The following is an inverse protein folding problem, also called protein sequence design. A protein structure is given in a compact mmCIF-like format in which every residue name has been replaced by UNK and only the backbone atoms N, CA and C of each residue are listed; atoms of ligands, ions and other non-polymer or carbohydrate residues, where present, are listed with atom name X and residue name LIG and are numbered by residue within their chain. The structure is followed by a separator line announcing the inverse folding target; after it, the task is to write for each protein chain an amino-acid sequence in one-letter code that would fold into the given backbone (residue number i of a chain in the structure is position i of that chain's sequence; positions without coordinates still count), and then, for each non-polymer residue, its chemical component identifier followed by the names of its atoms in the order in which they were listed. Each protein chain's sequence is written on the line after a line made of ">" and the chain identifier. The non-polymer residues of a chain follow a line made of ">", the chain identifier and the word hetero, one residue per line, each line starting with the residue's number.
data_IF_392183397147
#
_entry.id   IF_392183397147
#
_cell.length_a   1.000
_cell.length_b   1.000
_cell.length_c   1.000
_cell.angle_alpha   90.00
_cell.angle_beta   90.00
_cell.angle_gamma   90.00
#
_symmetry.space_group_name_H-M   'P 1'
#
loop_
_entity.id
_entity.type
_entity.pdbx_description
1 polymer ?
#
# COMPACT_ATOMS: atom_id res chain seq x y z
N UNK A 1 -28.95 -2.36 1.65
CA UNK A 1 -28.37 -3.00 1.15
C UNK A 1 -27.81 -4.42 2.21
N UNK A 2 -27.74 -5.85 0.88
CA UNK A 2 -27.54 -6.97 1.32
C UNK A 2 -25.79 -7.43 0.69
N UNK A 3 -25.64 -7.24 -0.36
CA UNK A 3 -24.01 -7.31 -0.82
C UNK A 3 -23.66 -6.49 -1.97
N UNK A 4 -22.66 -6.09 -1.56
CA UNK A 4 -21.86 -4.90 -2.35
C UNK A 4 -20.53 -5.70 -3.05
N UNK A 5 -20.41 -5.26 -3.91
CA UNK A 5 -18.62 -5.40 -4.67
C UNK A 5 -18.08 -4.02 -4.37
N UNK A 6 -16.70 -3.67 -4.09
CA UNK A 6 -15.69 -3.33 -4.46
C UNK A 6 -14.79 -3.27 -5.67
N UNK A 7 -14.50 -2.75 -6.65
CA UNK A 7 -13.52 -2.90 -7.72
C UNK A 7 -12.61 -2.23 -7.46
N UNK A 8 -11.02 -2.86 -7.21
CA UNK A 8 -9.99 -2.17 -7.48
C UNK A 8 -8.79 -2.58 -8.29
N UNK A 9 -8.20 -1.94 -9.06
CA UNK A 9 -7.74 -2.61 -10.25
C UNK A 9 -5.68 -2.23 -9.87
N UNK A 10 -6.20 -1.17 -8.85
CA UNK A 10 -4.57 -0.83 -9.24
C UNK A 10 -3.66 -1.46 -8.33
N UNK A 11 -2.48 -0.17 -8.10
CA UNK A 11 -1.31 -0.61 -6.89
C UNK A 11 -1.52 -1.14 -5.66
N UNK A 12 -0.47 -1.64 -4.60
CA UNK A 12 -0.63 -1.62 -3.21
C UNK A 12 -1.26 -0.41 -2.50
N UNK A 13 -0.59 0.69 -3.26
CA UNK A 13 -1.04 2.04 -2.26
C UNK A 13 -2.19 2.54 -2.82
N UNK A 14 -3.03 2.28 -3.99
CA UNK A 14 -4.31 2.30 -3.84
C UNK A 14 -5.06 1.93 -3.31
N UNK A 15 -5.27 0.37 -3.59
CA UNK A 15 -5.69 -0.25 -2.68
C UNK A 15 -5.73 -0.25 -1.00
N UNK A 16 -4.56 0.41 -0.64
CA UNK A 16 -4.61 1.06 0.93
C UNK A 16 -5.38 2.12 0.90
N UNK A 17 -5.14 3.20 0.41
CA UNK A 17 -5.74 4.16 0.23
C UNK A 17 -7.22 3.79 0.28
N UNK A 18 -7.77 2.78 -0.45
CA UNK A 18 -9.32 1.95 -0.64
C UNK A 18 -10.28 1.54 0.70
N UNK A 19 -9.27 0.91 1.63
CA UNK A 19 -9.49 0.37 2.95
C UNK A 19 -10.17 1.11 3.59
N UNK A 20 -10.43 2.82 3.81
CA UNK A 20 -11.05 3.90 4.45
C UNK A 20 -12.47 3.10 3.59
N UNK A 21 -12.82 2.94 2.45
CA UNK A 21 -14.12 3.42 1.86
C UNK A 21 -14.51 1.33 2.76
N UNK A 22 -13.67 0.44 2.61
CA UNK A 22 -14.30 -0.88 3.00
C UNK A 22 -14.76 -0.98 4.04
N UNK A 23 -13.99 -0.08 5.14
CA UNK A 23 -14.63 0.39 6.82
C UNK A 23 -15.83 0.68 6.69
N UNK A 24 -15.95 2.52 5.96
CA UNK A 24 -17.15 3.08 6.02
C UNK A 24 -18.61 2.75 5.66
N UNK A 25 -18.23 1.46 4.51
CA UNK A 25 -19.23 0.76 3.67
C UNK A 25 -20.36 -0.10 4.83
N UNK A 26 -18.97 -0.52 5.96
CA UNK A 26 -19.53 -1.49 6.81
C UNK A 26 -19.85 -0.62 7.41
N UNK A 27 -19.55 0.29 8.50
CA UNK A 27 -20.19 1.04 9.41
C UNK A 27 -21.45 2.01 8.73
N UNK A 28 -21.68 1.72 7.48
CA UNK A 28 -23.00 2.15 7.04
C UNK A 28 -24.74 0.84 7.11
N UNK A 29 -23.65 0.22 6.60
CA UNK A 29 -24.30 -1.65 6.36
C UNK A 29 -23.84 -2.65 7.62
N UNK A 30 -23.55 -2.63 8.90
CA UNK A 30 -23.22 -3.16 9.47
C UNK A 30 -23.27 -5.30 8.72
N UNK A 31 -24.59 -5.47 8.44
CA UNK A 31 -25.12 -6.55 7.91
C UNK A 31 -25.09 -7.16 6.20
N UNK A 32 -24.62 -6.11 5.73
CA UNK A 32 -23.98 -6.09 4.15
C UNK A 32 -22.78 -7.10 4.05
N UNK A 33 -23.10 -8.11 3.15
CA UNK A 33 -21.81 -8.68 2.83
C UNK A 33 -20.92 -7.99 1.71
N UNK A 34 -19.64 -7.44 2.22
CA UNK A 34 -18.94 -6.84 1.34
C UNK A 34 -17.72 -7.83 0.73
N UNK A 35 -17.58 -7.67 -0.67
CA UNK A 35 -16.93 -8.39 -1.51
C UNK A 35 -16.18 -7.42 -2.32
N UNK A 36 -14.87 -7.98 -2.57
CA UNK A 36 -13.86 -7.00 -3.59
C UNK A 36 -13.53 -8.14 -4.33
N UNK A 37 -13.33 -6.99 -5.67
CA UNK A 37 -12.20 -7.60 -6.95
C UNK A 37 -10.91 -7.00 -7.11
N UNK A 38 -9.81 -7.48 -7.20
CA UNK A 38 -8.55 -6.95 -6.92
C UNK A 38 -8.09 -7.54 -8.18
N UNK A 39 -6.35 -6.79 -8.72
CA UNK A 39 -5.57 -7.79 -8.71
C UNK A 39 -4.88 -8.43 -8.30
N UNK A 40 -3.66 -9.49 -8.58
CA UNK A 40 -2.97 -10.62 -7.66
C UNK A 40 -2.18 -9.90 -7.17
N UNK A 41 -1.33 -8.72 -7.83
CA UNK A 41 -0.37 -7.87 -6.75
C UNK A 41 -0.54 -6.88 -5.87
N UNK A 42 -2.17 -6.78 -5.45
CA UNK A 42 -2.33 -5.98 -3.86
C UNK A 42 -3.03 -7.02 -3.46
N UNK A 43 -3.12 -8.15 -3.50
CA UNK A 43 -3.89 -9.36 -2.69
C UNK A 43 -3.67 -9.13 -1.30
N UNK A 44 -2.43 -9.10 -1.16
CA UNK A 44 -1.26 -9.45 0.05
C UNK A 44 -2.03 -8.19 1.45
N UNK A 45 -2.43 -6.85 0.01
CA UNK A 45 -2.90 -5.56 1.64
C UNK A 45 -3.91 -6.21 2.20
N UNK A 46 -5.28 -6.83 1.54
CA UNK A 46 -6.60 -7.06 1.77
C UNK A 46 -6.73 -8.19 3.05
N UNK A 47 -5.30 -9.39 2.80
CA UNK A 47 -5.51 -10.78 3.66
C UNK A 47 -5.76 -10.33 5.02
N UNK A 48 -6.82 -11.06 5.66
CA UNK A 48 -7.41 -10.77 6.91
C UNK A 48 -8.40 -9.53 7.16
N UNK A 49 -8.79 -9.32 6.08
CA UNK A 49 -9.39 -7.73 6.65
C UNK A 49 -10.66 -8.43 6.88
N UNK A 50 -11.71 -7.87 8.24
CA UNK A 50 -12.40 -8.59 8.67
C UNK A 50 -14.07 -8.13 8.07
N UNK A 51 -13.73 -6.99 7.46
CA UNK A 51 -14.81 -6.51 7.09
C UNK A 51 -15.49 -7.13 5.57
N UNK A 52 -14.82 -7.67 4.93
CA UNK A 52 -14.69 -8.24 4.06
C UNK A 52 -15.19 -10.08 3.88
N UNK A 53 -16.29 -10.24 3.50
CA UNK A 53 -16.62 -11.78 3.26
C UNK A 53 -16.29 -12.16 2.24
N UNK A 54 -15.40 -11.81 1.02
CA UNK A 54 -14.85 -12.25 0.30
C UNK A 54 -13.92 -11.65 -0.87
N UNK A 55 -12.57 -11.87 -1.10
CA UNK A 55 -11.72 -11.28 -2.26
C UNK A 55 -11.97 -12.37 -3.27
N UNK A 56 -12.05 -11.31 -4.26
CA UNK A 56 -11.49 -12.26 -5.91
C UNK A 56 -10.85 -11.52 -6.11
N UNK A 57 -9.91 -12.79 -6.73
CA UNK A 57 -9.01 -12.20 -7.32
C UNK A 57 -8.42 -12.42 -8.52
N UNK A 58 -7.98 -11.39 -9.37
CA UNK A 58 -8.64 -11.89 -10.90
C UNK A 58 -6.37 -11.81 -11.46
N UNK A 59 -5.88 -12.48 -12.45
CA UNK A 59 -4.81 -12.23 -12.91
C UNK A 59 -4.60 -11.15 -14.47
N UNK A 60 -3.77 -10.32 -14.33
CA UNK A 60 -4.07 -9.83 -15.77
C UNK A 60 -3.05 -10.92 -16.75
N UNK A 61 -3.18 -11.00 -18.30
CA UNK A 61 -2.46 -11.92 -18.80
C UNK A 61 -1.65 -11.87 -19.21
N UNK A 62 -0.97 -10.24 -18.89
CA UNK A 62 0.60 -9.62 -19.06
C UNK A 62 1.40 -10.29 -18.47
N UNK A 63 0.67 -10.57 -17.05
CA UNK A 63 1.78 -10.78 -15.62
C UNK A 63 0.95 -12.62 -15.75
N UNK A 64 0.96 -13.39 -16.31
CA UNK A 64 0.99 -14.72 -16.08
C UNK A 64 2.40 -15.31 -15.69
N UNK A 65 2.49 -16.44 -14.88
CA UNK A 65 4.06 -16.97 -14.68
C UNK A 65 4.07 -17.60 -15.48
N UNK A 66 5.76 -18.00 -15.59
CA UNK A 66 6.00 -19.03 -16.85
C UNK A 66 5.06 -20.30 -17.31
N UNK A 67 5.17 -21.05 -16.23
CA UNK A 67 4.15 -22.13 -16.18
C UNK A 67 2.83 -21.97 -16.48
N UNK A 68 1.95 -20.43 -16.59
CA UNK A 68 0.96 -20.84 -16.65
C UNK A 68 0.42 -20.49 -18.53
N UNK A 69 -0.43 -21.04 -18.90
CA UNK A 69 -1.10 -20.51 -20.17
C UNK A 69 -2.25 -19.39 -20.31
N UNK A 70 -2.12 -18.81 -21.18
CA UNK A 70 -2.96 -17.66 -21.68
C UNK A 70 -4.84 -18.12 -21.66
N UNK A 71 -4.89 -19.16 -22.06
CA UNK A 71 -5.91 -19.80 -22.07
C UNK A 71 -6.51 -20.08 -20.52
N UNK A 72 -5.24 -20.80 -19.54
CA UNK A 72 -6.19 -20.79 -17.88
C UNK A 72 -6.10 -19.85 -17.70
N UNK A 73 -5.03 -18.86 -17.35
CA UNK A 73 -5.31 -17.00 -17.20
C UNK A 73 -6.83 -17.19 -17.42
N UNK A 74 -7.48 -16.97 -18.54
CA UNK A 74 -8.86 -16.69 -19.12
C UNK A 74 -10.10 -17.60 -18.58
N UNK A 75 -9.64 -18.68 -18.32
CA UNK A 75 -10.68 -19.61 -17.69
C UNK A 75 -10.93 -19.25 -16.62
N UNK A 76 -10.04 -18.94 -15.23
CA UNK A 76 -10.19 -18.85 -14.07
C UNK A 76 -10.71 -17.20 -13.63
N UNK A 77 -10.46 -16.23 -14.88
CA UNK A 77 -11.24 -15.32 -15.23
C UNK A 77 -12.73 -15.46 -14.74
N UNK A 78 -13.10 -16.15 -15.95
CA UNK A 78 -14.01 -16.47 -16.62
C UNK A 78 -15.13 -17.56 -15.16
N UNK A 79 -14.56 -18.22 -14.16
CA UNK A 79 -14.71 -18.79 -12.90
C UNK A 79 -15.05 -18.07 -11.83
N UNK A 80 -14.48 -17.07 -12.07
CA UNK A 80 -14.73 -15.58 -11.18
C UNK A 80 -15.67 -15.25 -11.42
N UNK A 81 -16.21 -14.69 -12.38
CA UNK A 81 -17.25 -14.02 -13.27
C UNK A 81 -18.72 -14.55 -13.17
N UNK A 82 -18.34 -16.52 -13.14
CA UNK A 82 -19.67 -17.18 -12.91
C UNK A 82 -20.03 -16.97 -11.45
N UNK A 83 -18.68 -16.86 -10.83
CA UNK A 83 -19.23 -16.75 -8.89
C UNK A 83 -20.01 -15.48 -8.55
N UNK A 84 -19.63 -14.21 -8.84
CA UNK A 84 -19.67 -13.08 -8.91
C UNK A 84 -21.40 -13.05 -9.58
N UNK A 85 -21.54 -13.42 -10.64
CA UNK A 85 -22.71 -13.50 -11.07
C UNK A 85 -23.76 -14.21 -10.41
N UNK A 86 -23.58 -14.84 -9.41
CA UNK A 86 -24.60 -16.01 -8.65
C UNK A 86 -24.82 -14.84 -7.36
N UNK A 87 -24.09 -14.35 -7.04
CA UNK A 87 -24.40 -13.17 -5.67
C UNK A 87 -25.12 -12.50 -5.69
N UNK A 88 -25.67 -11.37 -6.67
CA UNK A 88 -26.50 -10.85 -6.78
C UNK A 88 -26.08 -9.80 -6.21
N UNK A 89 -25.19 -8.56 -6.59
CA UNK A 89 -25.23 -7.54 -6.10
C UNK A 89 -26.07 -6.09 -5.72
N UNK A 90 -26.67 -5.91 -5.03
CA UNK A 90 -27.26 -4.67 -4.84
C UNK A 90 -26.46 -3.26 -5.30
N UNK A 91 -25.77 -2.89 -4.78
CA UNK A 91 -24.76 -1.60 -5.37
C UNK A 91 -22.92 -2.45 -6.00
N UNK A 92 -22.75 -1.59 -7.11
CA UNK A 92 -21.27 -1.97 -7.22
C UNK A 92 -20.31 -0.62 -7.73
N UNK A 93 -19.18 -0.66 -6.28
CA UNK A 93 -18.52 0.53 -6.57
C UNK A 93 -17.38 0.27 -7.17
N UNK A 94 -16.83 1.38 -8.33
CA UNK A 94 -15.57 1.06 -8.74
C UNK A 94 -14.97 2.63 -8.73
N UNK A 95 -13.76 1.43 -7.55
CA UNK A 95 -13.02 2.70 -6.78
C UNK A 95 -11.72 3.08 -6.88
N UNK A 96 -11.55 3.47 -8.69
CA UNK A 96 -11.01 4.32 -9.47
C UNK A 96 -11.56 5.66 -8.81
N UNK A 97 -10.27 6.88 -8.71
CA UNK A 97 -10.97 8.09 -8.70
C UNK A 97 -10.94 8.73 -10.38
N UNK A 98 -10.37 8.03 -11.55
CA UNK A 98 -10.45 8.05 -12.70
C UNK A 98 -11.58 7.58 -13.22
N UNK A 99 -11.91 7.83 -14.94
CA UNK A 99 -12.98 7.02 -15.53
C UNK A 99 -12.17 6.11 -15.79
N UNK A 100 -12.55 4.76 -15.44
CA UNK A 100 -12.08 3.48 -16.48
C UNK A 100 -12.93 2.26 -16.88
N UNK A 101 -12.91 2.17 -17.90
CA UNK A 101 -13.30 1.66 -18.98
C UNK A 101 -13.51 0.19 -19.09
N UNK A 102 -12.46 -0.44 -18.07
CA UNK A 102 -11.91 -1.88 -17.34
C UNK A 102 -12.59 -1.99 -16.61
N UNK A 103 -12.71 -1.38 -15.28
CA UNK A 103 -13.47 -1.29 -14.28
C UNK A 103 -14.91 -1.90 -14.13
N UNK A 104 -15.48 -0.67 -15.33
CA UNK A 104 -16.89 -1.06 -15.98
C UNK A 104 -17.31 -1.97 -16.29
N UNK A 105 -16.20 -2.97 -17.56
CA UNK A 105 -16.63 -3.88 -18.11
C UNK A 105 -16.66 -4.83 -16.95
N UNK A 106 -15.60 -5.31 -15.72
CA UNK A 106 -15.92 -5.79 -15.29
C UNK A 106 -17.38 -5.98 -14.16
N UNK A 107 -17.62 -4.98 -13.84
CA UNK A 107 -18.62 -4.47 -13.22
C UNK A 107 -19.86 -5.06 -14.05
N UNK A 108 -19.68 -5.33 -15.09
CA UNK A 108 -21.07 -5.92 -16.06
C UNK A 108 -20.45 -7.24 -16.31
N UNK A 109 -19.33 -7.87 -16.32
CA UNK A 109 -19.14 -9.32 -16.07
C UNK A 109 -19.69 -9.82 -15.09
N UNK A 110 -19.65 -9.29 -13.79
CA UNK A 110 -20.24 -9.52 -12.45
C UNK A 110 -21.57 -9.68 -12.52
N UNK A 111 -22.26 -9.00 -13.00
CA UNK A 111 -23.26 -8.54 -13.10
C UNK A 111 -24.27 -7.49 -12.83
N UNK A 112 -23.87 -6.08 -12.48
CA UNK A 112 -23.61 -5.09 -11.94
C UNK A 112 -24.75 -4.85 -12.66
N UNK A 113 -26.17 -4.38 -12.05
CA UNK A 113 -27.18 -3.68 -12.12
C UNK A 113 -27.33 -2.45 -11.24
N UNK A 114 -26.58 -2.14 -10.39
CA UNK A 114 -26.55 -0.62 -10.05
C UNK A 114 -24.69 -0.15 -9.89
N UNK A 115 -24.47 0.74 -10.58
CA UNK A 115 -22.89 1.20 -10.58
C UNK A 115 -22.80 2.43 -10.39
N UNK A 116 -21.59 2.35 -9.37
CA UNK A 116 -21.44 3.65 -8.82
C UNK A 116 -19.67 3.93 -8.93
N UNK A 117 -19.21 5.47 -9.77
CA UNK A 117 -18.32 5.28 -9.86
C UNK A 117 -17.80 6.56 -11.03
N UNK A 118 -16.84 6.76 -11.17
CA UNK A 118 -16.08 8.19 -11.98
C UNK A 118 -16.90 8.43 -12.95
N UNK A 119 -17.06 9.72 -13.51
CA UNK A 119 -17.73 9.60 -14.90
C UNK A 119 -17.37 9.47 -16.31
N UNK A 120 -18.45 8.19 -17.14
CA UNK A 120 -17.24 8.04 -18.23
C UNK A 120 -18.75 8.42 -19.55
N UNK A 121 -18.99 9.26 -19.03
CA UNK A 121 -20.06 9.51 -19.56
C UNK A 121 -21.35 8.32 -20.39
N UNK A 122 -21.44 7.45 -19.97
CA UNK A 122 -22.31 6.59 -20.13
C UNK A 122 -23.44 6.61 -19.31
N UNK A 123 -24.49 6.11 -19.66
CA UNK A 123 -25.83 5.55 -18.48
C UNK A 123 -25.23 4.39 -17.63
N UNK A 124 -24.82 3.51 -18.21
CA UNK A 124 -24.25 2.81 -16.84
C UNK A 124 -23.57 2.81 -15.98
N UNK A 125 -23.23 4.12 -15.59
CA UNK A 125 -23.02 4.30 -14.41
C UNK A 125 -24.14 5.04 -13.78
N UNK A 126 -24.49 4.56 -12.93
CA UNK A 126 -26.01 5.17 -12.43
C UNK A 126 -25.90 6.46 -11.05
N UNK A 127 -24.77 6.06 -10.52
CA UNK A 127 -23.91 7.71 -9.77
C UNK A 127 -22.82 7.97 -10.29
N UNK A 128 -23.16 8.93 -11.01
CA UNK A 128 -21.60 9.33 -11.81
C UNK A 128 -20.79 10.31 -10.96
N UNK A 129 -19.26 9.96 -10.77
CA UNK A 129 -18.47 11.12 -9.83
C UNK A 129 -17.80 11.73 -11.27
N UNK A 130 -18.03 13.06 -10.93
CA UNK A 130 -16.73 14.04 -12.03
C UNK A 130 -15.99 14.65 -11.17
N UNK A 131 -15.29 14.56 -12.01
CA UNK A 131 -13.76 15.39 -12.02
C UNK A 131 -13.75 16.70 -10.72
N UNK A 132 -14.71 17.35 -10.86
CA UNK A 132 -14.84 18.44 -9.61
C UNK A 132 -14.49 17.83 -7.90
N UNK A 133 -15.48 16.37 -8.38
CA UNK A 133 -15.72 15.95 -7.13
C UNK A 133 -14.63 15.63 -6.31
N UNK A 134 -13.14 15.38 -6.87
CA UNK A 134 -12.45 15.12 -6.83
C UNK A 134 -10.85 15.99 -7.06
N UNK A 135 -11.31 17.64 -6.94
CA UNK A 135 -10.23 17.83 -7.08
C UNK A 135 -9.52 18.51 -6.02
N UNK A 136 -8.51 19.12 -5.60
CA UNK A 136 -7.87 18.57 -4.15
C UNK A 136 -7.80 18.05 -3.15
N UNK A 137 -8.41 17.05 -3.48
CA UNK A 137 -8.97 16.15 -2.11
C UNK A 137 -7.58 14.55 -2.61
N UNK A 138 -6.92 13.99 -1.04
CA UNK A 138 -6.26 12.90 -0.91
C UNK A 138 -7.34 11.68 -1.53
N UNK A 139 -6.43 10.70 -2.25
CA UNK A 139 -6.88 9.46 -2.86
C UNK A 139 -7.76 8.93 -1.76
N UNK A 140 -7.53 9.00 -0.74
CA UNK A 140 -8.32 8.37 0.41
C UNK A 140 -9.84 9.08 0.27
N UNK A 141 -9.55 10.26 0.33
CA UNK A 141 -11.37 11.10 0.41
C UNK A 141 -11.90 11.20 -1.48
N UNK A 142 -11.08 10.70 -2.36
CA UNK A 142 -11.36 10.44 -3.39
C UNK A 142 -12.36 8.86 -3.51
N UNK A 143 -12.06 8.14 -2.74
CA UNK A 143 -12.12 6.85 -3.24
C UNK A 143 -13.67 6.48 -1.73
N UNK A 144 -13.40 7.11 -0.74
CA UNK A 144 -14.38 7.38 0.18
C UNK A 144 -15.76 8.35 -0.34
N UNK A 145 -15.70 9.07 -1.37
CA UNK A 145 -16.77 9.98 -1.81
C UNK A 145 -17.68 9.21 -2.16
N UNK A 146 -17.14 8.22 -2.95
CA UNK A 146 -18.46 7.07 -3.42
C UNK A 146 -19.07 6.52 -2.29
N UNK A 147 -19.12 6.56 -0.70
CA UNK A 147 -20.11 6.30 -0.11
C UNK A 147 -21.36 7.33 -0.16
N UNK A 148 -21.25 8.31 -0.58
CA UNK A 148 -22.14 9.46 0.00
C UNK A 148 -23.52 9.19 -1.63
N UNK A 149 -23.15 8.03 -2.57
CA UNK A 149 -24.00 7.07 -3.14
C UNK A 149 -24.75 6.07 -2.86
N UNK A 150 -24.80 5.35 -1.29
CA UNK A 150 -25.22 4.59 -0.86
C UNK A 150 -25.90 4.92 0.38
N UNK A 151 -25.53 5.96 0.80
CA UNK A 151 -26.07 6.19 2.04
C UNK A 151 -25.45 8.03 2.58
N UNK A 152 -26.78 8.86 2.99
CA UNK A 152 -26.59 9.81 3.26
C UNK A 152 -26.53 10.23 5.05
N UNK A 153 -25.48 9.10 5.46
CA UNK A 153 -25.23 9.15 6.74
C UNK A 153 -23.92 9.94 6.82
N UNK A 154 -23.72 11.14 7.91
CA UNK A 154 -22.27 11.27 7.86
C UNK A 154 -21.23 10.57 8.63
N UNK A 155 -20.65 9.55 7.86
CA UNK A 155 -19.52 8.40 8.81
C UNK A 155 -18.27 9.56 8.16
N UNK A 156 -17.74 9.55 9.47
CA UNK A 156 -15.87 10.29 9.33
C UNK A 156 -14.88 9.27 8.30
N UNK A 157 -14.21 9.73 7.64
CA UNK A 157 -13.62 9.33 7.15
C UNK A 157 -12.32 8.23 8.07
N UNK A 158 -12.49 6.67 8.14
CA UNK A 158 -11.63 6.11 8.74
C UNK A 158 -10.16 6.05 8.46
N UNK A 159 -9.30 5.63 9.38
CA UNK A 159 -7.98 5.62 9.17
C UNK A 159 -7.40 4.56 7.82
N UNK A 160 -6.45 4.46 7.17
CA UNK A 160 -6.17 3.50 6.11
C UNK A 160 -6.05 2.19 7.02
N UNK A 161 -6.27 0.59 7.31
CA UNK A 161 -5.29 -0.27 7.76
C UNK A 161 -5.09 -1.51 7.32
N UNK A 162 -4.17 -2.67 7.72
CA UNK A 162 -3.86 -3.82 7.48
C UNK A 162 -4.09 -4.55 8.63
N UNK A 163 -4.28 -6.10 8.28
CA UNK A 163 -4.42 -6.53 9.54
C UNK A 163 -3.42 -7.61 9.14
N UNK A 164 -3.04 -8.06 10.58
CA UNK A 164 -1.78 -8.96 10.28
C UNK A 164 -2.49 -10.22 11.49
N UNK A 165 -1.78 -11.37 11.48
CA UNK A 165 -2.44 -12.72 11.82
C UNK A 165 -1.37 -12.29 13.20
N UNK A 166 -1.46 -13.20 14.23
CA UNK A 166 -0.60 -13.62 15.42
C UNK A 166 0.65 -14.49 15.06
N UNK A 167 0.46 -15.11 14.25
CA UNK A 167 1.80 -16.04 13.91
C UNK A 167 2.07 -15.20 12.81
N UNK A 168 1.79 -13.94 11.72
CA UNK A 168 2.28 -13.33 11.02
C UNK A 168 3.75 -12.76 11.97
N UNK A 169 2.70 -12.01 13.46
CA UNK A 169 3.55 -11.28 14.12
C UNK A 169 4.68 -12.19 14.35
N UNK A 170 4.00 -13.73 15.30
CA UNK A 170 5.14 -14.72 15.79
C UNK A 170 6.23 -14.40 14.75
N UNK A 171 6.30 -14.85 13.50
CA UNK A 171 7.07 -15.32 12.79
C UNK A 171 7.92 -13.73 12.51
N UNK A 172 7.25 -13.00 12.63
CA UNK A 172 8.34 -11.54 12.35
C UNK A 172 9.48 -11.39 13.74
N UNK A 173 8.66 -11.72 14.67
CA UNK A 173 9.60 -11.42 15.94
C UNK A 173 10.59 -12.58 15.92
N UNK A 174 9.82 -14.06 15.73
CA UNK A 174 11.11 -14.52 15.83
C UNK A 174 12.23 -14.25 14.91
N UNK A 175 12.11 -14.16 13.32
CA UNK A 175 13.04 -13.58 12.60
C UNK A 175 13.79 -12.51 13.33
N UNK A 176 13.28 -11.50 13.52
CA UNK A 176 14.31 -10.21 14.21
C UNK A 176 15.27 -10.40 15.47
N UNK A 177 14.63 -11.78 16.01
CA UNK A 177 15.71 -12.61 17.44
C UNK A 177 17.05 -13.10 16.30
N UNK A 178 16.62 -13.66 15.36
CA UNK A 178 18.03 -13.69 15.01
C UNK A 178 18.86 -12.92 13.86
N UNK A 179 18.39 -11.61 14.17
CA UNK A 179 18.77 -10.45 13.06
C UNK A 179 19.44 -9.47 13.99
N UNK A 180 19.08 -9.05 14.98
CA UNK A 180 19.30 -7.92 15.94
C UNK A 180 19.64 -8.93 17.21
N UNK A 181 20.16 -8.14 18.02
CA UNK A 181 20.46 -8.13 19.73
C UNK A 181 19.23 -7.74 20.33
N UNK A 182 18.98 -7.91 21.54
CA UNK A 182 17.97 -7.18 22.38
C UNK A 182 17.63 -5.46 22.26
N UNK A 183 17.29 -5.01 21.72
CA UNK A 183 17.30 -3.65 21.84
C UNK A 183 15.67 -3.52 21.99
N UNK A 184 15.78 -1.87 22.84
CA UNK A 184 14.23 -1.59 23.06
C UNK A 184 13.66 -0.76 21.66
N UNK A 185 14.33 -0.07 20.77
CA UNK A 185 13.66 0.97 20.03
C UNK A 185 14.02 0.38 18.75
N UNK A 186 13.53 -0.20 17.41
CA UNK A 186 13.75 -0.60 15.90
C UNK A 186 13.29 0.55 15.22
N UNK A 187 14.28 1.16 14.36
CA UNK A 187 14.08 1.94 12.86
C UNK A 187 14.04 0.73 12.07
N UNK A 188 12.97 1.34 11.13
CA UNK A 188 13.22 0.53 9.82
C UNK A 188 13.64 1.04 8.43
N UNK A 189 14.55 0.91 7.62
CA UNK A 189 15.40 2.02 7.13
C UNK A 189 14.71 1.31 5.70
N UNK A 190 13.56 1.53 4.54
CA UNK A 190 13.84 1.18 3.04
C UNK A 190 14.19 2.06 2.50
N UNK A 191 15.10 1.01 1.33
CA UNK A 191 15.83 1.59 0.24
C UNK A 191 15.03 1.42 -0.82
N UNK A 192 14.24 0.36 -1.37
CA UNK A 192 13.68 0.31 -2.31
C UNK A 192 12.60 1.42 -3.11
N UNK A 193 12.88 1.58 -4.48
CA UNK A 193 11.91 2.53 -5.08
C UNK A 193 12.13 2.94 -6.64
N UNK A 194 10.77 2.42 -7.18
CA UNK A 194 10.63 2.14 -8.82
C UNK A 194 10.97 3.58 -9.67
N UNK A 195 11.48 4.66 -8.65
CA UNK A 195 11.73 6.05 -9.33
C UNK A 195 13.15 6.42 -8.80
N UNK A 196 13.80 6.45 -10.19
CA UNK A 196 15.33 6.97 -9.68
C UNK A 196 15.25 8.37 -8.49
N UNK A 197 14.28 8.99 -8.84
CA UNK A 197 13.86 10.09 -7.90
C UNK A 197 13.80 10.20 -6.67
N UNK A 198 13.40 8.73 -6.27
CA UNK A 198 12.75 8.27 -4.85
C UNK A 198 14.04 7.99 -4.39
N UNK A 199 15.31 7.59 -4.72
CA UNK A 199 16.14 6.80 -4.89
C UNK A 199 17.35 7.55 -3.99
N UNK A 200 17.42 7.52 -2.43
CA UNK A 200 18.21 8.02 -1.97
C UNK A 200 19.70 7.36 -1.84
N UNK A 201 20.87 8.42 -1.92
CA UNK A 201 22.20 8.29 -2.03
C UNK A 201 22.80 6.83 -0.72
N UNK A 202 23.43 5.82 -0.92
CA UNK A 202 23.41 4.74 0.02
C UNK A 202 24.25 5.12 1.29
N UNK A 203 25.17 6.33 0.65
CA UNK A 203 26.19 7.13 1.73
C UNK A 203 25.47 7.78 3.04
N UNK A 204 24.31 8.55 2.32
CA UNK A 204 23.73 9.07 3.35
C UNK A 204 22.64 8.09 3.99
N UNK A 205 21.92 6.98 3.61
CA UNK A 205 21.25 5.93 4.30
C UNK A 205 22.53 6.30 5.50
N UNK A 206 24.15 5.48 4.94
CA UNK A 206 24.47 4.71 5.99
C UNK A 206 25.04 6.03 7.35
N UNK A 207 24.95 7.32 6.64
CA UNK A 207 25.49 8.01 7.90
C UNK A 207 23.84 8.44 8.86
N UNK A 208 22.94 8.43 8.24
CA UNK A 208 21.35 8.16 9.03
C UNK A 208 21.39 6.68 10.03
N UNK A 209 22.12 5.60 9.41
CA UNK A 209 21.99 4.88 10.22
C UNK A 209 22.74 4.87 11.13
N UNK A 210 24.16 5.13 11.05
CA UNK A 210 24.81 5.65 12.11
C UNK A 210 24.67 6.45 13.59
N UNK A 211 24.00 7.57 12.85
CA UNK A 211 23.29 8.18 13.57
C UNK A 211 22.41 7.51 14.77
N UNK A 212 21.29 6.95 14.49
CA UNK A 212 20.26 5.79 14.56
C UNK A 212 20.95 5.06 16.01
N UNK A 213 22.60 4.11 15.42
CA UNK A 213 22.68 3.23 16.24
C UNK A 213 23.81 3.92 17.58
N UNK A 214 23.98 4.89 17.04
CA UNK A 214 24.58 6.08 18.11
C UNK A 214 23.51 6.09 19.66
N UNK A 215 22.24 6.38 19.19
CA UNK A 215 21.39 6.49 20.03
C UNK A 215 21.50 5.11 21.09
N UNK A 216 21.49 5.07 22.29
CA UNK A 216 21.14 3.93 23.46
C UNK A 216 20.11 3.10 22.98
N UNK A 217 20.18 1.83 22.88
CA UNK A 217 19.08 0.97 22.87
C UNK A 217 18.35 1.19 21.85
N UNK A 218 19.41 1.07 20.23
CA UNK A 218 18.41 1.22 19.27
C UNK A 218 19.04 0.81 17.70
N UNK A 219 18.42 -0.31 17.45
CA UNK A 219 18.62 -1.43 16.28
C UNK A 219 17.96 -0.35 15.16
N UNK A 220 18.48 -1.23 13.56
CA UNK A 220 18.37 -0.72 12.68
C UNK A 220 17.98 -1.89 11.76
N UNK A 221 16.40 -2.12 10.85
CA UNK A 221 16.61 -3.13 10.37
C UNK A 221 16.54 -1.95 8.58
N UNK A 222 17.22 -3.09 7.89
CA UNK A 222 17.38 -2.42 6.40
C UNK A 222 16.10 -3.21 5.43
N UNK A 223 15.10 -2.60 5.32
CA UNK A 223 14.23 -3.64 4.45
C UNK A 223 14.57 -3.26 3.10
N UNK A 224 14.31 -4.04 1.95
CA UNK A 224 14.39 -4.28 0.58
C UNK A 224 13.67 -5.31 -0.50
N UNK A 225 13.58 -5.10 -1.28
CA UNK A 225 12.72 -6.46 -2.25
C UNK A 225 13.90 -6.96 -2.89
N UNK A 226 13.89 -8.60 -2.51
CA UNK A 226 15.05 -9.25 -2.98
C UNK A 226 15.02 -9.66 -4.81
N UNK A 227 13.97 -9.48 -5.11
CA UNK A 227 13.79 -9.50 -6.72
C UNK A 227 13.98 -7.68 -7.43
N UNK A 228 15.01 -7.65 -8.09
CA UNK A 228 15.38 -6.46 -8.83
C UNK A 228 14.38 -6.42 -10.08
N UNK A 229 13.53 -5.77 -9.63
CA UNK A 229 12.24 -5.34 -10.49
C UNK A 229 12.18 -4.38 -11.79
N UNK A 230 13.04 -3.22 -11.50
CA UNK A 230 12.81 -2.35 -11.88
C UNK A 230 12.99 -1.72 -12.97
N UNK A 231 14.72 -1.85 -13.74
CA UNK A 231 15.04 -2.04 -14.94
C UNK A 231 16.08 -3.12 -15.29
N UNK A 232 16.25 -3.39 -16.47
CA UNK A 232 17.23 -4.63 -16.92
C UNK A 232 19.02 -3.73 -16.49
N UNK A 233 18.89 -2.85 -16.35
CA UNK A 233 20.27 -2.02 -16.24
C UNK A 233 20.45 -1.68 -14.76
N UNK A 234 19.54 -2.00 -14.02
CA UNK A 234 19.72 -1.79 -12.38
C UNK A 234 20.39 -2.30 -11.34
N UNK A 235 21.39 -2.36 -11.04
CA UNK A 235 21.96 -2.88 -9.69
C UNK A 235 20.72 -3.12 -8.66
N UNK A 236 20.47 -4.41 -8.86
CA UNK A 236 19.16 -4.67 -7.77
C UNK A 236 19.25 -4.47 -6.43
N UNK A 237 17.88 -4.28 -5.62
CA UNK A 237 18.10 -3.78 -4.71
C UNK A 237 18.79 -4.50 -3.31
N UNK A 238 19.30 -5.84 -3.68
CA UNK A 238 19.77 -6.49 -3.27
C UNK A 238 21.71 -6.15 -3.31
N UNK A 239 22.43 -5.72 -3.98
CA UNK A 239 23.58 -5.15 -3.94
C UNK A 239 23.58 -3.78 -3.50
N UNK A 240 22.84 -3.14 -3.34
CA UNK A 240 22.43 -2.07 -2.69
C UNK A 240 22.67 -2.15 -1.37
N UNK A 241 21.49 -3.06 -0.60
CA UNK A 241 21.48 -3.28 0.74
C UNK A 241 22.49 -3.93 1.50
N UNK A 242 23.47 -4.67 0.34
CA UNK A 242 24.77 -5.48 0.73
C UNK A 242 26.03 -4.29 0.76
N UNK A 243 26.10 -3.27 0.16
CA UNK A 243 26.84 -1.77 0.33
C UNK A 243 26.51 -1.33 1.26
N UNK A 244 25.47 -1.10 1.87
CA UNK A 244 24.79 -0.14 2.82
C UNK A 244 25.16 -0.84 3.94
N UNK A 245 24.99 -2.42 4.37
CA UNK A 245 25.22 -2.83 5.68
C UNK A 245 27.07 -3.16 5.65
N UNK A 246 27.22 -2.76 4.75
CA UNK A 246 28.91 -3.20 4.65
C UNK A 246 29.81 -1.73 4.91
N UNK A 247 28.84 -0.45 4.94
CA UNK A 247 29.29 0.62 5.27
C UNK A 247 29.03 0.56 7.05
N UNK A 248 27.89 0.42 7.69
CA UNK A 248 27.48 0.13 8.59
C UNK A 248 27.84 -0.60 9.68
N UNK A 249 28.71 -1.22 9.64
CA UNK A 249 29.66 -2.33 10.43
C UNK A 249 29.10 -2.50 11.98
N UNK A 250 27.70 -2.69 12.36
CA UNK A 250 27.31 -2.40 13.69
C UNK A 250 26.46 -3.78 13.89
N UNK A 251 26.47 -4.24 14.75
CA UNK A 251 25.71 -6.04 15.22
C UNK A 251 24.24 -5.60 15.44
N UNK A 252 24.18 -4.02 15.90
CA UNK A 252 22.22 -3.89 15.90
C UNK A 252 21.72 -3.33 14.55
N UNK A 253 22.85 -3.34 13.34
CA UNK A 253 22.25 -2.91 11.80
C UNK A 253 21.72 -4.26 11.52
N UNK A 254 21.06 -4.77 10.80
CA UNK A 254 20.62 -5.90 10.08
C UNK A 254 19.59 -5.67 8.49
N UNK A 255 20.06 -6.90 7.70
CA UNK A 255 19.13 -6.41 6.82
C UNK A 255 18.06 -7.75 6.64
N UNK A 256 17.06 -7.05 6.11
CA UNK A 256 15.25 -7.39 6.00
C UNK A 256 14.64 -7.87 4.75
N UNK A 257 15.39 -8.71 3.95
CA UNK A 257 14.82 -8.90 2.91
C UNK A 257 13.50 -9.32 2.83
N UNK A 258 13.08 -8.69 1.81
CA UNK A 258 11.06 -8.60 1.75
C UNK A 258 10.35 -8.92 0.65
N UNK A 259 10.29 -10.63 0.96
CA UNK A 259 9.70 -11.33 -1.24
C UNK A 259 8.26 -11.49 -1.05
N UNK A 260 7.84 -10.59 0.05
CA UNK A 260 6.20 -10.55 -0.42
C UNK A 260 5.85 -8.86 0.51
N UNK A 261 4.63 -8.62 0.19
CA UNK A 261 3.54 -7.38 1.00
C UNK A 261 3.69 -8.09 2.58
N UNK A 262 3.52 -9.29 2.87
CA UNK A 262 3.51 -9.70 4.01
C UNK A 262 4.28 -9.86 4.67
N UNK A 263 5.22 -10.58 4.55
CA UNK A 263 6.71 -10.21 5.33
C UNK A 263 7.45 -8.94 5.29
N UNK A 264 6.79 -7.70 4.57
CA UNK A 264 7.43 -6.62 4.73
C UNK A 264 6.21 -5.85 5.92
N UNK A 265 5.27 -6.42 6.41
CA UNK A 265 3.97 -5.70 7.00
C UNK A 265 4.47 -6.23 8.37
N UNK A 266 4.73 -7.61 8.45
CA UNK A 266 5.43 -8.09 9.66
C UNK A 266 6.52 -7.63 10.07
N UNK A 267 7.93 -7.36 9.25
CA UNK A 267 8.80 -6.61 9.58
C UNK A 267 8.40 -4.68 9.92
N UNK A 268 7.61 -4.07 9.70
CA UNK A 268 6.83 -3.00 9.32
C UNK A 268 6.52 -2.92 11.07
N UNK A 269 5.85 -3.77 11.53
CA UNK A 269 5.00 -3.96 12.53
C UNK A 269 6.21 -4.00 13.99
N UNK A 270 6.80 -4.51 13.67
CA UNK A 270 8.13 -4.52 14.80
C UNK A 270 9.04 -3.26 14.97
N UNK A 271 8.69 -2.18 13.96
CA UNK A 271 9.38 -0.72 14.02
C UNK A 271 8.59 -0.10 14.59
N UNK A 272 8.96 1.01 15.52
CA UNK A 272 8.86 1.80 15.91
C UNK A 272 8.36 3.33 15.20
N UNK A 273 9.80 3.51 14.26
CA UNK A 273 10.04 4.23 13.36
C UNK A 273 10.42 3.89 11.62
N UNK A 274 9.93 4.60 10.75
CA UNK A 274 9.60 3.76 9.05
C UNK A 274 10.45 5.01 8.84
N UNK A 275 11.82 5.63 8.26
CA UNK A 275 12.52 5.97 6.85
C UNK A 275 12.48 5.44 5.59
N UNK A 276 11.49 5.49 4.48
CA UNK A 276 10.87 5.14 3.49
C UNK A 276 10.95 6.02 1.98
N UNK A 277 10.58 5.74 0.96
CA UNK A 277 10.23 6.99 -0.37
C UNK A 277 8.67 6.35 -0.04
N UNK A 278 8.37 7.65 -0.92
CA UNK A 278 6.53 7.32 -1.09
C UNK A 278 6.86 6.21 -2.75
N UNK A 279 5.63 5.87 -2.16
CA UNK A 279 5.20 4.46 -2.37
C UNK A 279 4.35 3.57 -2.23
N UNK A 280 3.92 1.72 -2.02
CA UNK A 280 3.04 1.38 -1.62
C UNK A 280 4.08 0.84 0.17
N UNK A 281 5.20 1.03 0.07
CA UNK A 281 5.61 1.09 1.21
C UNK A 281 5.17 2.00 2.18
N UNK A 282 5.36 3.29 1.98
CA UNK A 282 4.95 4.32 3.03
C UNK A 282 3.28 4.21 3.39
N UNK A 283 2.30 3.94 2.35
CA UNK A 283 0.81 3.56 2.43
C UNK A 283 0.91 2.23 3.52
N UNK A 284 1.85 0.82 3.24
CA UNK A 284 1.58 -0.10 4.27
C UNK A 284 2.23 0.00 5.87
N UNK A 285 3.28 1.37 6.09
CA UNK A 285 3.82 1.98 7.03
C UNK A 285 2.65 2.61 7.82
N UNK A 286 1.71 3.52 7.27
CA UNK A 286 0.67 4.17 7.50
C UNK A 286 -0.33 3.49 8.07
N UNK A 287 -0.72 2.54 7.35
CA UNK A 287 -1.57 1.65 7.65
C UNK A 287 -1.81 0.91 9.27
N UNK A 288 -0.33 0.18 9.08
CA UNK A 288 0.23 0.23 10.61
C UNK A 288 0.46 1.15 11.57
N UNK A 289 -0.07 2.54 11.54
CA UNK A 289 0.61 3.81 12.39
C UNK A 289 1.35 4.28 12.54
N UNK A 290 2.65 3.65 12.10
CA UNK A 290 3.96 3.61 12.16
C UNK A 290 4.33 4.97 12.00
N UNK A 291 5.27 5.85 12.69
CA UNK A 291 6.25 7.13 12.66
C UNK A 291 6.69 7.44 11.34
N UNK A 292 6.93 8.14 10.62
CA UNK A 292 7.43 8.31 9.29
C UNK A 292 8.40 9.25 9.16
N UNK A 293 9.19 9.23 8.51
CA UNK A 293 10.15 9.87 7.69
C UNK A 293 9.91 9.47 6.04
N UNK A 294 9.60 10.18 5.08
CA UNK A 294 8.94 10.19 3.82
C UNK A 294 9.58 11.11 3.01
N UNK A 295 10.41 10.34 1.82
CA UNK A 295 10.84 11.26 0.36
C UNK A 295 10.24 10.77 -0.32
N UNK A 296 9.32 12.40 -1.01
CA UNK A 296 8.94 12.46 -2.14
C UNK A 296 9.93 12.88 -3.14
N UNK A 297 9.55 12.41 -4.13
CA UNK A 297 10.15 12.69 -5.55
C UNK A 297 9.16 13.92 -6.31
N UNK A 298 8.55 13.53 -7.19
CA UNK A 298 8.08 14.58 -8.50
C UNK A 298 6.68 14.10 -8.04
N UNK A 299 6.67 13.07 -7.16
CA UNK A 299 4.66 13.02 -6.58
C UNK A 299 4.22 13.76 -6.21
N UNK A 300 2.94 14.51 -6.47
CA UNK A 300 2.20 15.36 -5.79
C UNK A 300 1.60 14.89 -3.43
N UNK A 301 2.41 15.54 -3.41
CA UNK A 301 2.23 15.33 -2.16
C UNK A 301 0.65 15.51 -1.17
N UNK A 302 0.04 16.27 -1.63
CA UNK A 302 -0.95 16.50 -1.29
C UNK A 302 -2.16 15.83 -1.49
N UNK A 303 -2.07 15.06 -2.84
CA UNK A 303 -3.04 14.12 -3.15
C UNK A 303 -2.36 12.39 -2.61
N UNK A 304 -1.40 12.41 -2.15
CA UNK A 304 -0.14 10.89 -2.02
C UNK A 304 0.16 10.79 -0.57
N UNK A 305 0.06 12.25 0.37
CA UNK A 305 0.60 11.84 1.52
C UNK A 305 0.11 10.20 2.54
N UNK A 306 1.01 9.99 3.53
CA UNK A 306 0.74 9.02 4.65
C UNK A 306 -1.06 9.29 5.11
N UNK A 307 -1.94 9.08 5.03
CA UNK A 307 -2.82 8.90 5.49
C UNK A 307 -3.49 8.88 7.03
N UNK A 308 -2.56 8.03 7.60
CA UNK A 308 -2.80 7.78 8.74
C UNK A 308 -1.14 7.74 9.64
N UNK A 309 -0.83 8.00 10.59
CA UNK A 309 0.25 7.80 11.73
C UNK A 309 0.89 9.53 11.44
N UNK A 310 1.61 9.53 12.35
CA UNK A 310 2.38 10.46 12.49
C UNK A 310 3.71 10.21 11.54
N UNK A 311 3.92 11.66 10.71
CA UNK A 311 4.70 11.30 9.45
C UNK A 311 5.54 12.75 9.49
N UNK A 312 6.83 13.02 8.75
CA UNK A 312 6.98 14.46 8.18
C UNK A 312 7.16 13.88 6.60
N UNK A 313 7.08 14.47 5.08
CA UNK A 313 7.28 15.00 4.05
C UNK A 313 8.92 15.56 3.80
N UNK A 314 9.62 15.03 2.92
CA UNK A 314 10.87 15.89 2.78
C UNK A 314 10.92 15.60 1.33
N UNK A 315 10.36 17.04 0.40
CA UNK A 315 10.47 17.08 -0.99
C UNK A 315 11.51 18.31 -1.31
N UNK A 316 12.20 17.72 -2.16
CA UNK A 316 13.26 19.02 -2.73
C UNK A 316 12.69 20.17 -3.70
N UNK A 317 12.87 21.13 -3.79
CA UNK A 317 12.32 22.08 -4.89
C UNK A 317 12.69 21.27 -6.59
N UNK A 318 13.82 20.37 -6.50
CA UNK A 318 13.98 19.82 -7.69
C UNK A 318 12.90 18.91 -8.08
N UNK A 319 12.45 17.69 -6.96
CA UNK A 319 11.42 16.90 -6.76
C UNK A 319 12.47 15.56 -7.26
N UNK A 320 13.95 15.70 -6.54
CA UNK A 320 14.35 14.68 -6.09
C UNK A 320 15.22 14.17 -4.91
N UNK A 321 14.85 13.36 -4.27
CA UNK A 321 15.55 12.86 -3.32
C UNK A 321 16.87 12.90 -2.65
N UNK A 322 17.40 13.01 -4.07
CA UNK A 322 19.13 13.61 -3.69
C UNK A 322 19.24 14.30 -2.89
N UNK A 323 18.49 15.66 -3.17
CA UNK A 323 18.76 16.43 -2.64
C UNK A 323 18.45 17.09 -1.16
N UNK A 324 17.72 16.20 -0.71
CA UNK A 324 17.20 16.14 0.81
C UNK A 324 19.07 15.94 1.89
N UNK A 325 18.40 16.74 2.79
CA UNK A 325 19.88 16.64 3.27
C UNK A 325 19.61 15.44 4.48
N UNK A 326 21.04 15.15 4.90
CA UNK A 326 20.92 13.99 5.85
C UNK A 326 20.15 14.72 7.12
N UNK A 327 20.55 15.94 7.62
CA UNK A 327 20.81 16.87 8.92
C UNK A 327 19.20 17.17 8.92
N UNK A 328 18.44 17.26 8.19
CA UNK A 328 16.85 17.10 7.69
C UNK A 328 15.88 16.36 7.77
N UNK A 329 16.64 14.78 7.51
CA UNK A 329 16.00 13.65 7.97
C UNK A 329 16.24 13.28 9.35
N UNK A 330 17.80 13.42 9.51
CA UNK A 330 17.86 13.41 11.61
C UNK A 330 17.46 14.00 12.25
N UNK A 331 16.93 15.52 11.98
CA UNK A 331 15.75 16.36 12.48
C UNK A 331 14.42 15.88 12.81
N UNK A 332 13.82 15.41 11.45
CA UNK A 332 12.49 15.12 11.23
C UNK A 332 12.43 13.44 12.49
N UNK A 333 13.26 12.81 12.27
CA UNK A 333 13.39 11.34 12.79
C UNK A 333 13.16 11.69 14.28
N UNK A 334 14.09 12.91 14.90
CA UNK A 334 13.75 13.32 16.61
C UNK A 334 12.62 13.92 16.92
N UNK A 335 11.96 14.62 15.91
CA UNK A 335 10.17 15.15 16.17
C UNK A 335 9.78 13.79 16.73
N UNK A 336 9.86 12.76 16.37
CA UNK A 336 9.00 11.18 17.00
C UNK A 336 10.02 11.64 18.25
N UNK A 337 8.94 11.51 18.93
CA UNK A 337 8.96 11.25 21.09
C UNK A 337 8.03 9.87 21.51
#
# INVERSE_FOLDING_TARGET
>A
MKNILIIRRDNIGDLVCTTPLIEGVKIAYPDAKLYLLINKVSQDVVKNNPYLEKVFVYKKAKHKAKNETTLGVYFERMMIFLQLRKIKFDAVILANPVPCKYSLRLAKMAGATHIIGADLGTPDIHHPFRKENFSGKHQVQHTYSYLSAITDRPIPVPPVRVFLTPEEQAQAAQRRQKLLPPVGRICAVHISSRSPKRRWPIERYAEIIHRLVAEPDTGVLIFWSPEGTLAPDDIGDRQRAEQLLAQCKNERVALYPTASVRELLGGFDLCDKVLCSDGGQMHLAAALNKDMVVFFGDTDKESWHPWSGRYHILQSESGDCVDVSVDDVWRKMQEFH
#
